data_IF_161651444777
#
_entry.id   IF_161651444777
#
_cell.length_a   1.000
_cell.length_b   1.000
_cell.length_c   1.000
_cell.angle_alpha   90.00
_cell.angle_beta   90.00
_cell.angle_gamma   90.00
#
_symmetry.space_group_name_H-M   'P 1'
#
loop_
_entity.id
_entity.type
_entity.pdbx_description
1 polymer ?
#
# COMPACT_ATOMS: atom_id res chain seq x y z
N UNK A 1 -5.01 18.31 4.47
CA UNK A 1 -4.52 17.79 2.24
C UNK A 1 -4.94 16.79 1.79
N UNK A 2 -5.63 16.81 0.88
CA UNK A 2 -5.65 15.52 -0.03
C UNK A 2 -4.76 15.25 -0.53
N UNK A 3 -4.28 13.85 -0.49
CA UNK A 3 -3.38 13.14 -1.10
C UNK A 3 -3.69 12.17 -2.34
N UNK A 4 -3.00 11.93 -3.03
CA UNK A 4 -3.35 11.04 -4.63
C UNK A 4 -2.48 10.55 -4.54
N UNK A 5 -2.12 8.75 -4.33
CA UNK A 5 -1.58 7.93 -4.44
C UNK A 5 -1.84 7.48 -5.54
N UNK A 6 -0.69 7.67 -6.47
CA UNK A 6 -0.41 6.53 -7.56
C UNK A 6 -0.01 5.11 -7.35
N UNK A 7 -0.09 4.14 -8.54
CA UNK A 7 0.85 3.07 -8.05
C UNK A 7 2.04 3.01 -7.33
N UNK A 8 2.74 3.87 -7.89
CA UNK A 8 3.57 3.80 -7.44
C UNK A 8 3.90 4.53 -6.00
N UNK A 9 3.62 5.03 -5.41
CA UNK A 9 3.53 5.34 -4.13
C UNK A 9 3.12 4.42 -3.28
N UNK A 10 1.77 4.42 -3.74
CA UNK A 10 1.08 2.83 -3.17
C UNK A 10 2.13 1.44 -2.86
N UNK A 11 2.62 1.19 -3.52
CA UNK A 11 3.42 0.27 -3.53
C UNK A 11 4.63 0.51 -2.39
N UNK A 12 5.17 1.53 -2.34
CA UNK A 12 6.25 2.24 -0.99
C UNK A 12 5.66 1.95 -0.09
N UNK A 13 4.52 2.17 -0.07
CA UNK A 13 3.65 1.59 1.97
C UNK A 13 3.75 0.48 1.60
N UNK A 14 3.96 -0.53 1.06
CA UNK A 14 4.04 -2.12 0.95
C UNK A 14 5.65 -2.79 1.14
N UNK A 15 6.13 -2.27 0.20
CA UNK A 15 7.38 -2.46 -0.22
C UNK A 15 8.58 -1.37 0.30
N UNK A 16 9.64 -1.72 0.42
CA UNK A 16 10.31 -0.86 0.96
C UNK A 16 11.47 -0.09 -0.13
N UNK A 17 11.85 0.95 -0.27
CA UNK A 17 12.15 1.37 -1.37
C UNK A 17 12.46 2.79 -1.15
N UNK A 18 13.35 3.39 -2.13
CA UNK A 18 13.77 5.01 -1.68
C UNK A 18 12.33 5.82 -1.90
N UNK A 19 12.34 6.19 -0.54
CA UNK A 19 11.28 7.39 -0.30
C UNK A 19 9.97 6.56 0.05
N UNK A 20 10.12 5.17 0.64
CA UNK A 20 8.83 4.94 1.16
C UNK A 20 8.77 5.58 2.33
N UNK A 21 9.37 5.79 3.54
CA UNK A 21 9.12 6.78 4.83
C UNK A 21 8.50 8.10 4.67
N UNK A 22 8.74 8.73 2.97
CA UNK A 22 8.85 10.07 3.00
C UNK A 22 6.80 9.55 2.79
N UNK A 23 6.30 8.77 1.70
CA UNK A 23 5.05 8.90 1.46
C UNK A 23 4.14 8.02 2.67
N UNK A 24 4.65 7.48 3.31
CA UNK A 24 4.28 6.89 4.48
C UNK A 24 3.89 8.17 5.67
N UNK A 25 4.90 9.09 5.88
CA UNK A 25 4.55 10.58 6.67
C UNK A 25 3.22 11.18 5.80
N UNK A 26 3.75 11.41 4.45
CA UNK A 26 2.68 12.48 3.99
C UNK A 26 1.51 11.65 4.03
N UNK A 27 1.22 10.19 3.91
CA UNK A 27 -0.02 9.53 4.09
C UNK A 27 -0.80 9.96 5.64
N UNK A 28 0.01 10.28 6.33
CA UNK A 28 -0.57 10.25 7.81
C UNK A 28 -0.73 11.86 8.33
N UNK A 29 0.14 12.49 7.70
CA UNK A 29 -0.48 14.44 7.24
C UNK A 29 -1.13 14.32 6.65
N UNK A 30 -1.71 13.30 6.01
CA UNK A 30 -2.88 13.71 4.99
C UNK A 30 -4.13 13.56 5.80
N UNK A 31 -5.01 14.08 5.03
CA UNK A 31 -6.96 14.52 5.96
C UNK A 31 -7.56 13.23 5.51
N UNK A 32 -6.84 13.06 3.97
CA UNK A 32 -7.45 12.31 3.27
C UNK A 32 -6.52 11.54 2.04
N UNK A 33 -6.64 10.30 1.77
CA UNK A 33 -5.74 9.61 1.22
C UNK A 33 -6.62 8.78 -0.21
N UNK A 34 -6.24 9.43 -1.24
CA UNK A 34 -6.88 8.74 -2.17
C UNK A 34 -5.90 7.97 -3.27
N UNK A 35 -6.78 7.31 -4.41
CA UNK A 35 -6.31 6.30 -4.99
C UNK A 35 -7.00 6.03 -6.09
N UNK A 36 -6.82 5.09 -7.41
CA UNK A 36 -7.84 4.55 -8.44
C UNK A 36 -8.07 3.39 -8.23
N UNK A 37 -9.02 3.11 -8.80
CA UNK A 37 -9.34 1.98 -8.65
C UNK A 37 -8.11 0.16 -9.28
N UNK A 38 -7.71 0.97 -10.34
CA UNK A 38 -6.80 0.55 -11.54
C UNK A 38 -5.36 -0.19 -10.49
N UNK A 39 -4.84 1.40 -9.41
CA UNK A 39 -4.16 0.75 -8.86
C UNK A 39 -3.97 -0.54 -7.72
N UNK A 40 -4.87 -0.93 -7.42
CA UNK A 40 -4.85 -2.16 -7.31
C UNK A 40 -4.57 -3.17 -8.19
N UNK A 41 -4.94 -3.51 -9.34
CA UNK A 41 -4.21 -4.73 -10.08
C UNK A 41 -3.09 -4.49 -10.42
N UNK A 42 -2.19 -3.49 -10.73
CA UNK A 42 -0.69 -2.36 -11.11
C UNK A 42 -0.02 -2.78 -9.79
N UNK A 43 -0.91 -2.81 -8.67
CA UNK A 43 0.17 -2.92 -7.20
C UNK A 43 0.33 -4.69 -7.29
N UNK A 44 -1.05 -4.81 -7.52
CA UNK A 44 -0.39 -6.79 -7.19
C UNK A 44 0.26 -7.60 -8.04
N UNK A 45 0.13 -6.77 -9.29
CA UNK A 45 1.07 -7.24 -10.30
C UNK A 45 2.73 -6.91 -10.08
N UNK A 46 2.87 -5.71 -9.25
CA UNK A 46 4.54 -5.77 -9.29
C UNK A 46 4.69 -5.96 -7.88
N UNK A 47 3.85 -6.41 -7.28
CA UNK A 47 4.58 -7.83 -5.93
C UNK A 47 4.25 -8.98 -6.22
N UNK A 48 3.72 -9.39 -7.25
CA UNK A 48 3.96 -10.83 -8.22
C UNK A 48 5.29 -10.58 -9.17
N UNK A 49 4.89 -9.20 -9.75
CA UNK A 49 6.82 -9.50 -10.28
C UNK A 49 7.76 -9.26 -9.36
N UNK A 50 7.69 -8.82 -8.28
CA UNK A 50 9.34 -9.00 -7.15
C UNK A 50 9.41 -9.96 -6.49
N UNK A 51 7.77 -11.12 -6.28
CA UNK A 51 8.09 -12.44 -5.77
C UNK A 51 8.81 -13.15 -6.93
N UNK A 52 8.78 -13.00 -8.13
CA UNK A 52 8.85 -13.94 -9.41
C UNK A 52 10.77 -13.74 -9.27
N UNK A 53 11.00 -12.28 -8.92
CA UNK A 53 12.71 -12.01 -8.88
C UNK A 53 12.85 -12.24 -7.74
N UNK A 54 12.42 -13.43 -6.28
CA UNK A 54 12.94 -13.97 -5.63
C UNK A 54 13.28 -12.66 -4.45
N UNK A 55 12.77 -11.42 -4.49
CA UNK A 55 12.87 -10.46 -3.45
C UNK A 55 11.76 -10.73 -1.89
N UNK A 56 11.03 -11.62 -2.21
CA UNK A 56 10.04 -12.19 -0.94
C UNK A 56 10.06 -13.95 -0.60
N UNK A 57 10.10 -13.95 0.27
CA UNK A 57 9.86 -15.47 0.61
C UNK A 57 8.23 -16.06 0.18
N UNK A 58 7.88 -17.07 -0.17
CA UNK A 58 6.24 -17.74 -0.26
C UNK A 58 5.17 -16.64 1.30
N UNK A 59 6.05 -16.76 1.99
CA UNK A 59 5.27 -16.38 3.25
C UNK A 59 4.89 -14.90 3.62
N UNK A 60 6.61 -13.99 3.16
CA UNK A 60 6.17 -12.70 2.92
C UNK A 60 5.99 -11.97 1.85
N UNK A 61 5.04 -12.62 0.91
CA UNK A 61 4.43 -12.49 -0.11
C UNK A 61 3.08 -12.13 0.16
N UNK A 62 2.79 -13.78 1.01
CA UNK A 62 1.12 -13.79 1.39
C UNK A 62 0.74 -12.98 2.71
N UNK A 63 1.99 -12.61 3.52
CA UNK A 63 1.68 -11.72 4.05
C UNK A 63 1.31 -10.22 3.64
N UNK A 64 2.27 -9.60 3.06
CA UNK A 64 2.39 -8.52 2.27
C UNK A 64 0.71 -8.56 1.15
N UNK A 65 0.64 -9.59 0.79
CA UNK A 65 -1.16 -9.79 -0.15
C UNK A 65 -2.23 -9.42 0.60
N UNK A 66 -2.18 -10.06 2.03
CA UNK A 66 -3.23 -10.01 2.89
C UNK A 66 -3.18 -8.57 3.67
N UNK A 67 -1.97 -8.04 4.10
CA UNK A 67 -2.02 -6.84 4.79
C UNK A 67 -2.85 -5.42 3.73
N UNK A 68 -2.07 -5.80 2.25
CA UNK A 68 -2.44 -5.25 1.22
C UNK A 68 -4.35 -4.98 1.18
N UNK A 69 -4.85 -6.20 1.17
CA UNK A 69 -6.13 -6.64 0.54
C UNK A 69 -6.98 -5.96 2.05
N UNK A 70 -6.44 -6.11 2.97
CA UNK A 70 -7.14 -5.72 4.51
C UNK A 70 -7.39 -4.42 4.36
N UNK A 71 -6.34 -3.40 3.89
CA UNK A 71 -6.37 -2.09 3.71
C UNK A 71 -6.91 -1.84 2.71
N UNK A 72 -6.91 -2.33 1.55
CA UNK A 72 -8.09 -2.01 0.39
C UNK A 72 -9.32 -1.94 0.80
N UNK A 73 -9.74 -3.27 1.06
CA UNK A 73 -11.07 -3.19 1.61
C UNK A 73 -11.38 -2.12 3.36
N UNK A 74 -10.86 -1.74 3.27
CA UNK A 74 -11.15 -0.30 4.35
C UNK A 74 -11.25 0.68 3.15
N UNK A 75 -10.23 1.26 2.08
CA UNK A 75 -10.49 2.09 1.31
C UNK A 75 -12.06 2.29 0.75
N UNK A 76 -12.49 0.74 0.29
CA UNK A 76 -14.02 0.51 -0.69
C UNK A 76 -15.06 0.53 0.31
N UNK A 77 -15.13 0.37 1.71
CA UNK A 77 -16.26 0.48 2.45
C UNK A 77 -17.23 1.70 2.83
N UNK A 78 -16.88 2.73 2.72
CA UNK A 78 -17.81 4.47 2.29
C UNK A 78 -16.77 5.03 1.24
N UNK A 79 -18.15 5.53 0.50
CA UNK A 79 -18.19 6.23 -0.77
C UNK A 79 -17.22 7.45 -0.37
N UNK A 80 -15.70 7.55 -0.66
CA UNK A 80 -15.11 8.65 -0.24
C UNK A 80 -14.84 8.71 0.88
N UNK A 81 -14.40 8.38 1.74
CA UNK A 81 -14.52 8.32 3.54
C UNK A 81 -13.05 7.35 3.30
N UNK A 82 -11.83 8.42 4.49
CA UNK A 82 -10.23 8.07 4.00
C UNK A 82 -9.87 8.07 5.69
N UNK A 83 -10.24 6.98 6.12
CA UNK A 83 -9.79 6.93 7.36
C UNK A 83 -8.50 5.55 8.12
N UNK A 84 -7.29 5.30 8.08
CA UNK A 84 -7.07 3.87 8.66
C UNK A 84 -5.70 3.83 8.34
N UNK A 85 -4.72 4.59 7.39
CA UNK A 85 -3.30 4.26 7.37
C UNK A 85 -2.54 4.52 8.57
N UNK A 86 -3.23 4.22 9.82
CA UNK A 86 -2.49 4.10 11.28
C UNK A 86 -2.26 3.03 11.71
N UNK A 87 -1.90 2.08 10.94
CA UNK A 87 -1.84 0.70 11.52
C UNK A 87 -0.76 -0.59 11.15
N UNK A 88 0.02 0.26 9.62
CA UNK A 88 0.56 -0.59 8.81
C UNK A 88 1.88 -0.27 8.43
N UNK A 89 3.22 0.39 9.43
CA UNK A 89 4.00 0.82 9.11
C UNK A 89 5.35 -0.82 9.26
N UNK A 90 4.61 -1.61 10.01
CA UNK A 90 5.23 -2.46 10.75
C UNK A 90 4.79 -3.94 9.82
N UNK A 91 5.29 -4.96 8.33
CA UNK A 91 5.30 -5.46 8.05
C UNK A 91 6.33 -6.65 7.54
N UNK A 92 7.63 -5.83 8.42
CA UNK A 92 8.96 -6.76 7.24
C UNK A 92 9.94 -6.09 8.91
N UNK A 93 9.18 -6.19 10.21
CA UNK A 93 10.24 -6.46 11.53
C UNK A 93 9.31 -7.08 12.62
#
# INVERSE_FOLDING_TARGET
MILYLDTSSLVKLYVEEKDSSKIADLVIASEISATSLIAYAESRSAFARRFREKAFTAREYKRLVNAFNADWNNYFKGGIHFTGLKSLIYCFY
#
